data_IF_149036989205
#
_entry.id   IF_149036989205
#
_cell.length_a   1.000
_cell.length_b   1.000
_cell.length_c   1.000
_cell.angle_alpha   90.00
_cell.angle_beta   90.00
_cell.angle_gamma   90.00
#
_symmetry.space_group_name_H-M   'P 1'
#
loop_
_entity.id
_entity.type
_entity.pdbx_description
1 polymer ?
#
# COMPACT_ATOMS: atom_id res chain seq x y z
N UNK A 1 -28.15 -47.80 14.43
CA UNK A 1 -26.43 -47.69 14.26
C UNK A 1 -26.46 -46.45 13.11
N UNK A 2 -26.84 -45.71 12.76
CA UNK A 2 -27.30 -44.68 11.72
C UNK A 2 -27.25 -43.60 12.52
N UNK A 3 -27.64 -43.35 13.47
CA UNK A 3 -28.06 -42.11 14.82
C UNK A 3 -26.52 -42.09 15.38
N UNK A 4 -26.04 -43.22 15.79
CA UNK A 4 -24.87 -42.68 16.25
C UNK A 4 -23.49 -42.65 15.94
N UNK A 5 -23.39 -42.62 14.66
CA UNK A 5 -22.49 -42.61 13.44
C UNK A 5 -22.60 -40.84 13.03
N UNK A 6 -24.03 -39.84 13.30
CA UNK A 6 -24.37 -38.45 13.24
C UNK A 6 -23.80 -38.09 14.20
N UNK A 7 -24.01 -38.86 15.92
CA UNK A 7 -23.46 -37.78 16.84
C UNK A 7 -22.08 -37.56 17.03
N UNK A 8 -21.34 -38.76 16.46
CA UNK A 8 -19.95 -39.01 16.51
C UNK A 8 -19.58 -37.94 15.31
N UNK A 9 -19.80 -37.80 14.58
CA UNK A 9 -19.40 -36.49 13.47
C UNK A 9 -20.05 -35.26 13.47
N UNK A 10 -20.76 -35.29 14.23
CA UNK A 10 -21.17 -33.68 14.66
C UNK A 10 -20.24 -33.23 15.82
N UNK A 11 -19.99 -34.49 16.41
CA UNK A 11 -18.92 -34.21 18.05
C UNK A 11 -17.50 -33.63 17.19
N UNK A 12 -17.20 -34.37 16.45
CA UNK A 12 -15.92 -34.19 15.63
C UNK A 12 -15.85 -32.57 15.00
N UNK A 13 -16.98 -32.50 14.08
CA UNK A 13 -17.07 -31.04 13.57
C UNK A 13 -17.63 -29.84 14.19
N UNK A 14 -18.38 -30.17 15.72
CA UNK A 14 -18.09 -29.10 16.29
C UNK A 14 -16.78 -28.79 17.44
N UNK A 15 -16.58 -30.09 17.84
CA UNK A 15 -14.85 -29.84 18.35
C UNK A 15 -13.87 -29.08 17.35
N UNK A 16 -14.07 -29.91 16.20
CA UNK A 16 -12.68 -28.65 15.48
C UNK A 16 -13.59 -27.31 15.08
N UNK A 17 -14.50 -27.06 15.25
CA UNK A 17 -15.07 -25.06 15.44
C UNK A 17 -14.47 -24.71 16.38
N UNK A 18 -15.35 -25.33 17.53
CA UNK A 18 -14.46 -24.85 19.18
C UNK A 18 -12.99 -24.63 19.04
N UNK A 19 -11.71 -25.82 18.45
CA UNK A 19 -10.62 -25.45 18.09
C UNK A 19 -10.12 -24.55 17.52
N UNK A 20 -10.97 -24.06 16.29
CA UNK A 20 -10.85 -23.16 15.31
C UNK A 20 -11.25 -22.15 15.90
N UNK A 21 -12.27 -21.76 16.95
CA UNK A 21 -12.70 -20.55 17.45
C UNK A 21 -11.68 -20.26 18.51
N UNK A 22 -11.28 -21.54 19.29
CA UNK A 22 -10.33 -21.04 20.65
C UNK A 22 -8.96 -20.57 19.68
N UNK A 23 -8.39 -21.26 18.74
CA UNK A 23 -7.14 -20.72 18.05
C UNK A 23 -7.49 -19.33 17.41
N UNK A 24 -8.74 -19.28 17.46
CA UNK A 24 -8.72 -17.74 16.79
C UNK A 24 -8.35 -16.71 17.97
N UNK A 25 -9.33 -16.88 18.73
CA UNK A 25 -9.23 -16.32 19.58
C UNK A 25 -7.90 -16.26 20.41
N UNK A 26 -7.57 -16.80 20.69
CA UNK A 26 -5.53 -17.42 21.00
C UNK A 26 -4.70 -16.44 20.09
N UNK A 27 -5.35 -15.99 18.88
CA UNK A 27 -4.35 -15.29 18.13
C UNK A 27 -4.84 -13.92 18.17
N UNK A 28 -6.24 -13.83 18.48
CA UNK A 28 -6.71 -12.44 18.56
C UNK A 28 -6.28 -11.63 20.21
N UNK A 29 -5.54 -12.41 21.17
CA UNK A 29 -5.16 -12.40 22.35
C UNK A 29 -3.70 -11.78 22.27
N UNK A 30 -2.61 -13.32 21.83
CA UNK A 30 -1.36 -12.82 21.72
C UNK A 30 -0.90 -11.77 20.86
N UNK A 31 -1.83 -11.18 19.58
CA UNK A 31 -1.76 -10.20 18.80
C UNK A 31 -2.45 -8.49 19.03
N UNK A 32 -2.79 -8.55 20.96
CA UNK A 32 -3.70 -7.52 21.13
C UNK A 32 -4.96 -6.88 19.92
N UNK A 33 -5.38 -7.66 19.76
CA UNK A 33 -6.08 -7.50 18.21
C UNK A 33 -7.57 -7.05 18.28
N UNK A 34 -7.85 -6.71 19.80
CA UNK A 34 -8.87 -6.62 20.46
C UNK A 34 -9.35 -4.74 19.97
N UNK A 35 -8.22 -4.11 19.69
CA UNK A 35 -8.46 -2.88 18.67
C UNK A 35 -8.89 -3.01 17.68
N UNK A 36 -7.77 -4.23 16.96
CA UNK A 36 -8.58 -4.55 15.42
C UNK A 36 -10.13 -5.12 15.37
N UNK A 37 -10.43 -5.61 16.45
CA UNK A 37 -11.88 -5.65 16.02
C UNK A 37 -12.87 -4.62 16.83
N UNK A 38 -12.57 -3.91 17.63
CA UNK A 38 -13.12 -2.60 17.35
C UNK A 38 -13.22 -1.96 16.03
N UNK A 39 -11.72 -1.53 16.02
CA UNK A 39 -11.98 -0.91 14.55
C UNK A 39 -12.25 -1.07 13.46
N UNK A 40 -12.30 -2.97 13.32
CA UNK A 40 -13.56 -3.19 11.84
C UNK A 40 -14.97 -2.83 12.40
N UNK A 41 -15.21 -2.87 13.85
CA UNK A 41 -16.71 -2.67 14.17
C UNK A 41 -17.38 -1.04 13.98
N UNK A 42 -16.36 -0.42 14.43
CA UNK A 42 -16.02 0.97 13.97
C UNK A 42 -16.36 1.47 12.43
N UNK A 43 -15.53 0.18 11.74
CA UNK A 43 -15.89 0.88 9.84
C UNK A 43 -17.29 0.62 9.35
N UNK A 44 -17.73 -0.87 10.21
CA UNK A 44 -18.97 -0.90 9.29
C UNK A 44 -20.35 0.42 9.51
N UNK A 45 -19.74 0.95 10.43
CA UNK A 45 -20.72 2.34 11.01
C UNK A 45 -20.55 3.72 10.44
N UNK A 46 -19.01 3.62 9.66
CA UNK A 46 -18.96 4.83 9.47
C UNK A 46 -19.57 5.69 7.88
N UNK A 47 -20.07 6.80 7.86
CA UNK A 47 -20.69 7.36 6.85
C UNK A 47 -20.06 7.53 5.37
N UNK A 48 -18.24 7.65 5.37
CA UNK A 48 -17.86 7.24 4.42
C UNK A 48 -16.83 6.29 3.84
N UNK A 49 -17.92 4.80 4.53
CA UNK A 49 -17.82 3.38 4.27
C UNK A 49 -18.19 3.34 2.28
N UNK A 50 -19.57 3.71 2.28
CA UNK A 50 -19.97 3.73 1.11
C UNK A 50 -18.99 4.22 -0.32
N UNK A 51 -19.07 5.30 -0.04
CA UNK A 51 -17.49 6.09 -1.20
C UNK A 51 -16.28 5.13 -1.43
N UNK A 52 -15.95 4.83 -0.51
CA UNK A 52 -14.33 3.80 -0.05
C UNK A 52 -14.91 2.41 -0.82
N UNK A 53 -16.71 1.72 -0.65
CA UNK A 53 -16.45 0.53 -1.13
C UNK A 53 -16.88 0.56 -2.51
N UNK A 54 -17.48 1.78 -2.73
CA UNK A 54 -17.53 2.33 -4.52
C UNK A 54 -15.52 2.22 -4.99
N UNK A 55 -14.44 3.10 -4.52
CA UNK A 55 -13.48 3.25 -4.73
C UNK A 55 -12.90 1.73 -4.72
N UNK A 56 -13.25 0.54 -3.86
CA UNK A 56 -12.41 -0.71 -3.71
C UNK A 56 -13.13 -1.50 -5.21
N UNK A 57 -14.09 -1.27 -5.42
CA UNK A 57 -15.22 -2.18 -6.67
C UNK A 57 -14.12 -1.74 -7.58
N UNK A 58 -13.45 -0.42 -7.98
CA UNK A 58 -13.15 0.25 -8.91
C UNK A 58 -11.65 -0.36 -8.76
N UNK A 59 -10.69 -1.16 -7.66
CA UNK A 59 -9.71 -1.41 -8.38
C UNK A 59 -9.95 -2.94 -8.72
N UNK A 60 -8.51 -2.93 -10.16
CA UNK A 60 -8.03 -3.93 -10.61
C UNK A 60 -8.45 -5.24 -10.14
N UNK A 61 -9.23 -6.37 -10.44
CA UNK A 61 -9.32 -7.45 -10.03
C UNK A 61 -7.57 -7.94 -9.74
N UNK A 62 -7.43 -9.21 -8.33
CA UNK A 62 -6.01 -9.96 -8.69
C UNK A 62 -6.06 -11.17 -9.54
N UNK A 63 -5.01 -11.56 -9.83
CA UNK A 63 -5.57 -12.69 -10.76
C UNK A 63 -6.50 -13.53 -10.11
N UNK A 64 -7.09 -14.45 -11.39
CA UNK A 64 -7.64 -15.59 -11.04
C UNK A 64 -7.41 -16.99 -9.89
N UNK A 65 -6.49 -17.00 -9.59
CA UNK A 65 -5.72 -17.58 -8.51
C UNK A 65 -5.27 -17.14 -7.31
N UNK A 66 -5.64 -15.92 -7.19
CA UNK A 66 -5.40 -14.88 -5.73
C UNK A 66 -6.07 -16.11 -5.00
N UNK A 67 -5.36 -16.23 -3.28
CA UNK A 67 -6.34 -16.83 -2.50
C UNK A 67 -6.84 -15.95 -2.09
N UNK A 68 -8.42 -15.68 -1.28
CA UNK A 68 -9.46 -15.00 -1.05
C UNK A 68 -8.82 -14.12 0.54
N UNK A 69 -7.81 -14.45 0.78
CA UNK A 69 -7.09 -13.62 1.92
C UNK A 69 -6.50 -12.62 1.47
N UNK A 70 -5.79 -12.73 0.09
CA UNK A 70 -5.27 -11.58 -0.37
C UNK A 70 -6.09 -10.32 -0.64
N UNK A 71 -7.51 -10.70 -1.41
CA UNK A 71 -8.34 -9.60 -1.45
C UNK A 71 -8.66 -9.26 -0.40
N UNK A 72 -9.45 -9.88 0.59
CA UNK A 72 -9.89 -9.52 2.18
C UNK A 72 -8.51 -8.58 2.79
N UNK A 73 -7.44 -8.63 2.90
CA UNK A 73 -6.40 -8.19 2.72
C UNK A 73 -5.82 -6.57 2.26
N UNK A 74 -5.66 -6.63 1.16
CA UNK A 74 -5.70 -6.04 0.45
C UNK A 74 -6.78 -4.93 0.78
N UNK A 75 -8.30 -5.02 0.25
CA UNK A 75 -9.13 -4.41 0.57
C UNK A 75 -9.11 -3.69 1.89
N UNK A 76 -9.10 -4.19 3.04
CA UNK A 76 -8.61 -3.98 4.23
C UNK A 76 -7.99 -2.96 4.48
N UNK A 77 -6.40 -2.86 4.19
CA UNK A 77 -5.84 -1.70 3.63
C UNK A 77 -5.88 -0.46 3.14
N UNK A 78 -6.40 -1.10 2.11
CA UNK A 78 -7.03 -0.03 1.25
C UNK A 78 -8.01 1.11 2.02
N UNK A 79 -8.61 0.47 2.57
CA UNK A 79 -10.02 1.04 3.40
C UNK A 79 -9.47 1.77 4.82
N UNK A 80 -8.61 1.22 5.54
CA UNK A 80 -8.26 2.01 6.25
C UNK A 80 -6.87 3.14 5.81
N UNK A 81 -6.48 2.92 4.85
CA UNK A 81 -5.57 3.98 4.02
C UNK A 81 -6.71 5.04 3.58
N UNK A 82 -7.79 4.80 3.24
CA UNK A 82 -8.85 5.74 2.61
C UNK A 82 -9.51 6.88 3.43
N UNK A 83 -9.50 5.75 5.19
CA UNK A 83 -9.61 7.01 5.75
C UNK A 83 -8.73 7.84 6.61
N UNK A 84 -7.38 7.62 6.13
CA UNK A 84 -6.27 9.08 6.47
C UNK A 84 -6.39 9.81 5.20
N UNK A 85 -6.87 9.89 4.49
CA UNK A 85 -6.80 10.29 3.02
C UNK A 85 -8.05 11.43 2.89
N UNK A 86 -7.74 12.83 2.30
CA UNK A 86 -8.91 13.30 1.58
C UNK A 86 -9.25 12.61 0.13
N UNK A 87 -10.27 13.10 -0.28
CA UNK A 87 -11.38 12.45 -1.37
C UNK A 87 -10.31 12.61 -2.65
N UNK A 88 -9.78 13.58 -2.79
CA UNK A 88 -8.64 13.79 -4.46
C UNK A 88 -7.30 12.73 -4.21
N UNK A 89 -7.11 12.56 -3.15
CA UNK A 89 -5.46 12.00 -2.31
C UNK A 89 -6.30 10.26 -2.86
N UNK A 90 -7.40 9.98 -2.78
CA UNK A 90 -8.12 8.35 -2.88
C UNK A 90 -7.74 8.32 -3.62
N UNK A 91 -8.55 8.96 -4.77
CA UNK A 91 -8.59 9.15 -6.17
C UNK A 91 -7.15 8.71 -7.08
N UNK A 92 -6.43 9.48 -6.64
CA UNK A 92 -4.63 9.31 -7.04
C UNK A 92 -4.10 7.86 -6.77
N UNK A 93 -4.44 7.19 -5.55
CA UNK A 93 -4.00 6.22 -4.99
C UNK A 93 -4.67 5.04 -6.23
N UNK A 94 -5.75 5.14 -6.45
CA UNK A 94 -6.92 4.49 -6.98
C UNK A 94 -6.14 4.10 -8.34
N UNK A 95 -5.90 5.63 -8.99
CA UNK A 95 -5.25 5.67 -10.24
C UNK A 95 -4.26 5.00 -9.99
N UNK A 96 -2.99 5.08 -9.38
CA UNK A 96 -1.65 4.60 -9.43
C UNK A 96 -1.98 2.97 -9.45
N UNK A 97 -2.82 2.32 -8.27
CA UNK A 97 -2.78 1.22 -7.63
C UNK A 97 -3.24 0.17 -9.48
N UNK A 98 -4.27 0.90 -10.38
CA UNK A 98 -4.49 0.30 -11.22
C UNK A 98 -3.97 0.04 -12.68
N UNK A 99 -3.37 0.86 -12.69
CA UNK A 99 -1.57 0.43 -13.51
C UNK A 99 -0.38 -0.51 -13.45
N UNK A 100 -1.13 -1.73 -12.06
CA UNK A 100 -0.52 -3.21 -12.21
C UNK A 100 -1.31 -4.05 -13.26
N UNK A 101 -0.46 -4.38 -13.75
CA UNK A 101 -0.98 -5.35 -14.72
C UNK A 101 -0.72 -6.88 -14.24
N UNK A 102 -2.17 -7.35 -14.24
CA UNK A 102 -2.46 -8.61 -13.32
C UNK A 102 -1.98 -8.90 -12.04
N UNK A 103 -2.32 -8.03 -11.34
CA UNK A 103 -2.07 -8.04 -9.47
C UNK A 103 -1.81 -8.96 -8.73
N UNK A 104 -1.13 -9.55 -8.10
CA UNK A 104 -1.11 -9.82 -6.98
C UNK A 104 -1.66 -9.82 -5.83
N UNK A 105 -1.15 -8.36 -5.42
CA UNK A 105 -1.93 -7.73 -4.27
C UNK A 105 -0.77 -7.79 -3.42
N UNK A 106 0.54 -7.70 -3.39
CA UNK A 106 1.22 -7.25 -2.52
C UNK A 106 1.97 -6.16 -3.11
N UNK A 107 2.22 -5.91 -4.03
CA UNK A 107 2.77 -4.39 -4.94
C UNK A 107 1.14 -3.43 -4.32
N UNK A 108 -0.08 -3.55 -4.47
CA UNK A 108 -0.60 -2.99 -3.82
C UNK A 108 -0.81 -2.77 -2.32
N UNK A 109 -0.57 -3.33 -1.57
CA UNK A 109 -1.01 -3.36 -0.14
C UNK A 109 0.32 -2.51 0.11
N UNK A 110 1.52 -3.02 -0.22
CA UNK A 110 2.79 -2.14 0.03
C UNK A 110 2.47 -0.68 -0.75
N UNK A 111 2.27 -0.50 -1.85
CA UNK A 111 2.02 0.75 -2.58
C UNK A 111 0.93 1.56 -1.09
N UNK A 112 -0.06 1.47 -1.08
CA UNK A 112 -1.39 1.71 -0.21
C UNK A 112 -0.55 1.59 0.80
N UNK A 113 0.00 1.69 1.60
CA UNK A 113 0.86 1.65 3.33
C UNK A 113 1.51 2.91 3.12
N UNK A 114 2.40 2.76 2.27
CA UNK A 114 3.60 3.69 2.38
C UNK A 114 2.33 5.71 1.97
N UNK A 115 1.86 5.17 1.03
CA UNK A 115 1.35 6.40 0.32
C UNK A 115 0.72 7.56 0.96
N UNK A 116 0.07 7.46 2.28
CA UNK A 116 -0.09 8.96 3.14
C UNK A 116 1.03 9.24 4.02
N UNK A 117 2.31 8.74 3.44
CA UNK A 117 3.50 9.48 4.00
C UNK A 117 4.52 10.06 3.35
N UNK A 118 3.60 9.49 2.18
CA UNK A 118 4.38 10.29 0.40
C UNK A 118 3.23 11.79 0.45
N UNK A 119 2.24 11.58 0.81
CA UNK A 119 1.16 12.69 0.68
C UNK A 119 1.47 13.43 1.86
N UNK A 120 1.83 13.26 3.00
CA UNK A 120 2.08 14.32 4.37
C UNK A 120 3.21 14.60 4.36
N UNK A 121 4.36 14.35 3.20
CA UNK A 121 5.49 14.85 2.76
C UNK A 121 5.79 15.83 1.48
N UNK A 122 4.53 15.58 1.18
CA UNK A 122 4.38 16.50 -0.37
C UNK A 122 5.08 16.37 -1.30
N UNK A 123 5.44 14.52 -0.99
CA UNK A 123 5.66 14.17 -2.04
C UNK A 123 4.64 13.47 -2.96
N UNK A 124 5.20 13.66 -4.92
CA UNK A 124 3.83 13.00 -5.71
C UNK A 124 4.26 11.89 -6.21
N UNK A 125 3.75 10.76 -6.65
CA UNK A 125 3.66 9.73 -6.82
C UNK A 125 3.05 10.11 -8.22
N UNK A 126 3.65 8.97 -9.22
CA UNK A 126 3.15 8.98 -10.40
C UNK A 126 3.53 7.74 -10.86
N UNK A 127 2.40 6.89 -11.57
CA UNK A 127 2.91 5.87 -12.21
C UNK A 127 3.42 5.80 -13.33
N UNK A 128 4.21 4.75 -13.57
CA UNK A 128 5.19 4.51 -14.44
C UNK A 128 4.76 2.96 -15.30
N UNK A 129 4.39 3.28 -16.69
CA UNK A 129 3.92 2.19 -17.33
C UNK A 129 5.22 1.05 -17.48
N UNK A 130 4.52 -0.24 -17.59
CA UNK A 130 5.49 -1.70 -17.33
C UNK A 130 4.79 -2.45 -17.59
N UNK A 131 5.18 -3.25 -18.63
CA UNK A 131 4.91 -4.27 -19.55
C UNK A 131 5.06 -5.30 -18.13
N UNK A 132 6.17 -5.63 -17.54
CA UNK A 132 5.98 -6.31 -16.19
C UNK A 132 4.92 -6.97 -15.69
N UNK A 133 4.48 -7.76 -15.49
CA UNK A 133 2.68 -8.56 -15.07
C UNK A 133 3.12 -8.60 -13.57
N UNK A 134 2.82 -8.15 -12.71
CA UNK A 134 2.62 -8.17 -10.76
C UNK A 134 2.97 -7.31 -10.38
N UNK A 135 4.28 -6.11 -11.16
CA UNK A 135 4.52 -5.16 -10.61
C UNK A 135 4.17 -3.55 -10.62
N UNK A 136 3.91 -2.78 -10.21
CA UNK A 136 4.16 -1.80 -9.92
C UNK A 136 5.40 -0.59 -9.88
N UNK A 137 5.41 0.12 -11.24
CA UNK A 137 6.68 1.46 -10.83
C UNK A 137 5.91 2.39 -10.55
N UNK A 138 6.68 3.08 -9.48
CA UNK A 138 6.20 4.31 -9.65
C UNK A 138 7.20 5.29 -9.21
N UNK A 139 6.98 6.66 -10.18
CA UNK A 139 8.46 7.64 -9.86
C UNK A 139 7.58 8.33 -7.91
N UNK A 140 8.42 9.02 -7.53
CA UNK A 140 8.16 9.64 -6.79
C UNK A 140 9.23 11.08 -6.58
N UNK A 141 8.32 11.53 -6.33
CA UNK A 141 9.14 13.27 -6.80
C UNK A 141 8.87 14.40 -5.59
N UNK A 142 9.55 15.16 -5.62
CA UNK A 142 9.44 16.52 -4.89
C UNK A 142 9.98 17.31 -5.52
N UNK A 143 9.10 18.71 -5.36
CA UNK A 143 9.92 20.51 -5.86
C UNK A 143 11.36 20.95 -4.91
N UNK A 144 12.08 20.35 -5.11
CA UNK A 144 12.95 21.39 -4.15
C UNK A 144 13.01 22.82 -4.16
N UNK A 145 13.09 23.49 -3.32
CA UNK A 145 13.44 24.95 -2.73
C UNK A 145 13.89 25.66 -3.85
N UNK A 146 14.71 25.26 -5.10
CA UNK A 146 15.24 25.73 -6.02
C UNK A 146 14.60 25.60 -7.58
N UNK A 147 13.10 25.14 -6.92
CA UNK A 147 12.45 24.43 -8.33
C UNK A 147 13.04 23.29 -9.12
N UNK A 148 13.95 23.14 -8.39
CA UNK A 148 14.87 21.67 -8.94
C UNK A 148 13.54 20.43 -8.58
N UNK A 149 13.29 19.87 -9.60
CA UNK A 149 12.64 18.62 -9.47
C UNK A 149 13.54 17.31 -9.11
N UNK A 150 13.46 17.12 -7.55
CA UNK A 150 14.06 15.78 -7.43
C UNK A 150 13.03 14.78 -7.04
N UNK A 151 13.26 13.62 -8.16
CA UNK A 151 12.73 12.05 -8.08
C UNK A 151 14.09 10.82 -7.87
N UNK A 152 12.94 9.97 -7.59
CA UNK A 152 13.36 8.27 -7.53
C UNK A 152 12.41 7.79 -8.21
N UNK A 153 12.25 6.23 -8.14
CA UNK A 153 11.77 5.61 -8.59
C UNK A 153 11.16 4.19 -7.59
N UNK A 154 10.18 3.52 -7.57
CA UNK A 154 10.17 2.57 -6.62
C UNK A 154 9.78 1.35 -7.84
N UNK A 155 10.51 -0.03 -7.97
CA UNK A 155 10.06 -0.79 -9.11
C UNK A 155 9.77 -2.07 -7.66
N UNK A 156 8.09 -1.97 -7.45
CA UNK A 156 7.88 -2.80 -6.63
C UNK A 156 7.23 -4.38 -7.31
N UNK A 157 7.69 -5.33 -6.91
CA UNK A 157 7.66 -6.43 -7.69
C UNK A 157 7.03 -7.43 -6.09
N UNK A 158 6.26 -8.28 -6.70
CA UNK A 158 5.41 -8.56 -6.05
C UNK A 158 5.77 -10.62 -6.15
N UNK A 159 6.55 -11.23 -6.62
CA UNK A 159 7.01 -11.67 -6.90
C UNK A 159 8.49 -12.47 -5.97
N UNK A 160 9.20 -10.76 -5.80
CA UNK A 160 10.65 -10.58 -5.26
C UNK A 160 10.42 -10.71 -3.89
N UNK A 161 10.52 -11.86 -3.12
CA UNK A 161 10.67 -12.00 -1.19
C UNK A 161 11.64 -11.02 -0.54
N UNK A 162 11.55 -9.90 0.01
CA UNK A 162 11.80 -8.80 0.56
C UNK A 162 11.58 -9.44 2.39
N UNK A 163 12.55 -8.76 3.14
CA UNK A 163 12.35 -8.63 5.01
C UNK A 163 12.39 -7.29 4.92
N UNK A 164 12.62 -7.06 6.54
CA UNK A 164 12.91 -5.57 7.24
C UNK A 164 14.59 -5.86 7.45
N UNK A 165 14.82 -6.84 6.73
CA UNK A 165 16.81 -6.93 7.19
C UNK A 165 17.37 -6.50 5.58
N UNK A 166 16.34 -7.65 4.67
CA UNK A 166 16.92 -7.44 3.16
C UNK A 166 17.40 -5.76 2.72
N UNK A 167 18.97 -6.07 2.10
CA UNK A 167 19.60 -4.81 1.85
C UNK A 167 18.94 -4.16 1.00
N UNK A 168 18.85 -3.00 0.60
CA UNK A 168 18.39 -2.24 -0.45
C UNK A 168 18.86 -2.12 -1.47
N UNK A 169 18.43 -3.26 -2.86
CA UNK A 169 19.00 -3.19 -3.91
C UNK A 169 18.30 -1.67 -5.03
N UNK A 170 19.73 -0.43 -5.23
CA UNK A 170 19.91 0.09 -5.88
C UNK A 170 20.38 0.61 -6.97
N UNK A 171 19.67 1.06 -8.17
CA UNK A 171 20.72 1.24 -9.15
C UNK A 171 20.68 2.56 -9.69
N UNK A 172 21.62 3.75 -9.85
CA UNK A 172 21.51 4.70 -10.58
C UNK A 172 21.42 5.01 -11.93
N UNK A 173 20.18 5.96 -12.18
CA UNK A 173 20.23 5.98 -13.97
C UNK A 173 19.94 7.49 -13.95
N UNK A 174 19.82 7.68 -15.46
CA UNK A 174 20.20 8.93 -16.53
C UNK A 174 18.78 9.40 -17.31
N UNK A 175 17.81 10.86 -16.76
CA UNK A 175 17.37 11.21 -17.47
C UNK A 175 17.87 12.73 -18.12
N UNK A 176 17.80 12.70 -18.79
CA UNK A 176 18.34 14.22 -19.41
C UNK A 176 19.99 14.32 -18.54
N UNK A 177 19.55 15.16 -18.16
CA UNK A 177 20.86 15.87 -17.17
C UNK A 177 20.63 15.39 -15.95
N UNK A 178 19.79 14.74 -15.51
CA UNK A 178 19.23 14.14 -14.24
C UNK A 178 19.59 12.85 -13.77
N UNK A 179 20.03 12.14 -13.16
CA UNK A 179 20.84 11.54 -12.33
C UNK A 179 19.81 11.51 -10.93
N UNK A 180 19.18 9.79 -11.32
CA UNK A 180 18.00 9.85 -10.14
C UNK A 180 18.13 7.98 -9.80
N UNK A 181 17.62 7.57 -8.86
CA UNK A 181 17.75 6.04 -7.74
C UNK A 181 16.81 5.75 -8.87
N UNK A 182 16.80 4.25 -8.44
CA UNK A 182 15.57 3.35 -8.43
C UNK A 182 16.12 2.21 -7.65
N UNK A 183 15.14 2.00 -6.54
CA UNK A 183 15.36 0.97 -5.75
C UNK A 183 13.91 0.01 -6.33
N UNK A 184 14.80 -1.49 -6.42
CA UNK A 184 14.42 -2.48 -6.84
C UNK A 184 13.36 -3.57 -5.44
N UNK A 185 12.18 -3.12 -5.29
CA UNK A 185 11.45 -3.72 -4.24
C UNK A 185 11.16 -5.03 -4.20
N UNK A 186 11.33 -5.95 -4.15
CA UNK A 186 10.37 -7.21 -3.48
C UNK A 186 9.25 -6.58 -2.10
N UNK A 187 7.95 -7.27 -2.25
CA UNK A 187 6.95 -7.34 -1.55
C UNK A 187 6.53 -8.49 -0.35
N UNK A 188 7.05 -9.87 -0.97
CA UNK A 188 6.81 -10.90 -0.61
C UNK A 188 7.68 -11.24 0.58
N UNK A 189 7.23 -11.47 1.80
CA UNK A 189 8.21 -11.85 3.28
C UNK A 189 7.93 -10.54 4.08
N UNK A 190 7.34 -9.44 3.96
CA UNK A 190 7.25 -8.69 4.88
C UNK A 190 6.83 -8.61 5.82
N UNK A 191 5.64 -9.61 5.85
CA UNK A 191 5.11 -10.34 7.28
C UNK A 191 5.63 -11.83 7.23
N UNK A 192 6.47 -11.97 7.98
CA UNK A 192 7.13 -13.54 8.19
C UNK A 192 6.49 -14.34 8.29
N UNK A 193 5.04 -14.25 8.74
CA UNK A 193 3.75 -15.37 9.05
C UNK A 193 3.37 -15.47 7.45
N UNK A 194 3.06 -17.12 7.18
CA UNK A 194 2.86 -17.24 6.20
C UNK A 194 0.98 -17.22 6.13
N UNK A 195 0.58 -15.78 5.94
CA UNK A 195 -0.39 -15.42 6.18
C UNK A 195 -1.86 -16.83 4.80
N UNK A 196 -1.41 -16.61 3.82
CA UNK A 196 -2.14 -17.62 3.03
C UNK A 196 -1.99 -19.13 3.62
N UNK A 197 -0.64 -19.55 3.78
CA UNK A 197 -0.03 -20.96 4.05
C UNK A 197 -1.21 -20.88 5.79
N UNK A 198 -1.36 -19.96 6.58
CA UNK A 198 -2.17 -20.01 7.87
C UNK A 198 -3.46 -20.14 7.43
N UNK A 199 -4.07 -18.81 7.04
CA UNK A 199 -5.45 -19.04 6.60
C UNK A 199 -6.17 -19.81 5.99
N UNK A 200 -5.33 -19.93 4.33
CA UNK A 200 -5.48 -21.56 3.93
C UNK A 200 -5.88 -22.88 5.03
N UNK A 201 -4.81 -23.40 5.97
CA UNK A 201 -4.92 -24.09 6.56
C UNK A 201 -6.51 -23.95 7.79
N UNK A 202 -6.44 -22.64 8.35
CA UNK A 202 -7.07 -22.35 9.10
C UNK A 202 -8.99 -22.47 8.20
N UNK A 203 -9.12 -21.89 6.80
CA UNK A 203 -10.32 -22.19 6.17
C UNK A 203 -10.45 -23.96 5.65
N UNK A 204 -9.52 -24.55 5.54
CA UNK A 204 -9.65 -25.90 5.19
C UNK A 204 -10.00 -26.69 6.49
N UNK A 205 -9.79 -25.87 7.93
CA UNK A 205 -9.91 -26.79 8.79
C UNK A 205 -11.56 -26.12 9.54
N UNK A 206 -11.95 -25.15 9.32
CA UNK A 206 -13.36 -24.64 9.75
C UNK A 206 -13.77 -23.54 8.28
N UNK A 207 -14.16 -24.18 7.06
CA UNK A 207 -14.77 -23.51 6.40
C UNK A 207 -15.85 -22.51 6.47
N UNK A 208 -16.68 -22.60 7.53
CA UNK A 208 -17.75 -22.32 8.14
C UNK A 208 -17.29 -20.59 8.61
N UNK A 209 -15.97 -20.39 9.12
CA UNK A 209 -15.35 -19.31 9.70
C UNK A 209 -14.70 -18.13 8.28
N UNK A 210 -15.07 -18.51 7.23
CA UNK A 210 -15.10 -17.70 6.19
C UNK A 210 -15.38 -15.97 6.41
N UNK A 211 -16.95 -15.78 7.19
CA UNK A 211 -17.21 -14.65 7.66
C UNK A 211 -16.34 -13.77 8.75
N UNK A 212 -15.47 -15.07 9.11
CA UNK A 212 -13.95 -13.79 9.91
C UNK A 212 -12.94 -14.15 9.76
N UNK A 213 -12.87 -13.81 8.05
CA UNK A 213 -11.11 -13.76 7.00
C UNK A 213 -11.26 -11.85 7.55
N UNK A 214 -12.29 -11.10 7.49
CA UNK A 214 -12.29 -9.72 7.22
C UNK A 214 -11.38 -9.26 8.87
N UNK A 215 -11.98 -9.95 9.93
CA UNK A 215 -11.26 -9.87 11.09
C UNK A 215 -9.58 -10.31 11.51
N UNK A 216 -9.24 -11.21 10.87
CA UNK A 216 -7.91 -11.78 10.63
C UNK A 216 -7.38 -10.24 9.39
N UNK A 217 -8.22 -10.35 8.73
CA UNK A 217 -7.37 -9.64 7.30
C UNK A 217 -7.25 -7.85 8.72
N UNK A 218 -7.96 -7.31 9.33
CA UNK A 218 -8.16 -6.42 9.73
C UNK A 218 -6.36 -6.40 10.66
N UNK A 219 -6.44 -7.21 11.63
CA UNK A 219 -4.89 -7.91 11.97
C UNK A 219 -3.92 -7.96 11.74
N UNK A 220 -3.93 -8.26 10.21
CA UNK A 220 -2.41 -8.09 9.35
C UNK A 220 -2.10 -6.87 8.99
N UNK A 221 -3.57 -6.14 8.44
CA UNK A 221 -3.22 -5.18 7.49
C UNK A 221 -2.42 -4.20 8.57
N UNK A 222 -2.65 -4.06 9.56
CA UNK A 222 -1.87 -3.14 10.93
C UNK A 222 -0.25 -3.70 10.95
N UNK A 223 0.35 -5.01 10.64
CA UNK A 223 1.06 -5.78 10.79
C UNK A 223 1.94 -4.98 9.37
N UNK A 224 1.16 -5.35 8.37
CA UNK A 224 1.56 -5.00 6.73
C UNK A 224 2.10 -3.13 6.91
N UNK A 225 1.04 -2.92 7.37
CA UNK A 225 1.31 -0.83 7.48
C UNK A 225 2.72 -0.93 8.06
N UNK A 226 2.48 -1.45 9.16
CA UNK A 226 3.79 -1.10 10.21
C UNK A 226 5.15 -1.25 9.71
N UNK A 227 5.12 -2.44 9.06
CA UNK A 227 6.43 -3.26 8.17
C UNK A 227 6.80 -2.25 7.13
N UNK A 228 6.07 -2.05 6.46
CA UNK A 228 6.06 -0.88 5.33
C UNK A 228 6.83 0.31 5.55
N UNK A 229 5.69 0.70 6.82
CA UNK A 229 6.73 1.83 6.73
C UNK A 229 7.74 1.92 7.83
N UNK A 230 8.33 1.07 8.59
CA UNK A 230 9.37 1.14 8.99
C UNK A 230 10.42 0.53 7.87
N UNK A 231 9.87 0.14 6.66
CA UNK A 231 11.26 -0.38 5.32
C UNK A 231 11.31 0.70 4.71
N UNK A 232 10.27 1.62 4.19
CA UNK A 232 10.12 3.34 4.17
C UNK A 232 11.37 3.86 5.21
N UNK A 233 11.07 3.98 6.25
CA UNK A 233 12.02 4.80 6.63
C UNK A 233 13.47 4.56 6.41
N UNK A 234 14.00 3.36 6.07
CA UNK A 234 15.06 3.22 5.73
C UNK A 234 15.57 3.22 4.67
N UNK A 235 15.15 3.25 3.31
CA UNK A 235 14.97 4.03 2.21
C UNK A 235 14.86 5.35 2.30
N UNK A 236 13.92 6.10 3.02
CA UNK A 236 14.40 7.80 2.98
C UNK A 236 15.59 8.18 3.73
N UNK A 237 16.54 7.19 4.72
CA UNK A 237 17.52 7.28 5.61
C UNK A 237 18.59 6.96 3.70
N UNK A 238 18.34 6.38 3.51
CA UNK A 238 19.66 6.24 2.34
C UNK A 238 19.27 7.14 1.04
N UNK A 239 18.25 7.29 0.94
CA UNK A 239 18.02 8.99 -0.02
C UNK A 239 18.76 9.95 0.09
N UNK A 240 18.67 10.18 1.83
CA UNK A 240 19.15 11.36 2.56
C UNK A 240 20.32 11.29 1.84
N UNK A 241 21.25 10.29 2.45
CA UNK A 241 22.61 9.82 2.06
C UNK A 241 23.01 10.25 0.66
N UNK A 242 22.25 9.68 -0.25
CA UNK A 242 22.67 9.55 -1.60
C UNK A 242 21.69 11.26 -2.12
N UNK A 243 21.11 11.73 -1.68
CA UNK A 243 20.51 13.40 -2.28
C UNK A 243 21.86 13.93 -1.66
N UNK A 244 22.71 14.22 -0.98
CA UNK A 244 24.02 14.93 -0.68
C UNK A 244 25.05 14.35 -1.64
N UNK A 245 25.27 13.54 -2.32
CA UNK A 245 26.05 12.97 -3.22
C UNK A 245 25.77 13.40 -5.24
N UNK A 246 24.49 13.55 -4.72
CA UNK A 246 23.98 13.74 -6.27
C UNK A 246 23.58 15.62 -6.56
N UNK A 247 23.55 16.16 -5.86
CA UNK A 247 23.71 17.59 -5.54
C UNK A 247 24.62 18.44 -5.13
N UNK A 248 25.58 17.88 -4.97
CA UNK A 248 27.36 18.14 -4.57
C UNK A 248 27.85 18.30 -6.33
N UNK A 249 27.34 18.27 -7.49
CA UNK A 249 27.96 18.13 -8.61
C UNK A 249 27.02 19.83 -9.13
N UNK A 250 27.87 20.42 -9.70
CA UNK A 250 27.45 22.01 -9.84
C UNK A 250 26.58 21.73 -10.80
N UNK A 251 25.22 22.63 -10.45
CA UNK A 251 24.19 22.84 -11.91
C UNK A 251 25.26 24.33 -12.82
N UNK A 252 25.15 23.80 -14.01
CA UNK A 252 25.02 24.83 -15.01
C UNK A 252 24.33 25.58 -15.16
N UNK A 253 24.94 26.80 -15.88
CA UNK A 253 24.15 28.34 -15.46
C UNK A 253 23.05 28.79 -16.57
N UNK A 254 23.18 27.51 -17.77
CA UNK A 254 21.81 27.90 -19.13
C UNK A 254 20.49 27.38 -18.45
N UNK A 255 20.39 25.70 -17.51
CA UNK A 255 19.03 25.53 -16.66
C UNK A 255 18.92 26.57 -15.90
N UNK A 256 19.54 27.64 -14.80
CA UNK A 256 19.01 28.69 -14.25
C UNK A 256 17.99 29.70 -15.41
N UNK A 257 18.55 29.89 -16.49
CA UNK A 257 17.91 30.71 -17.89
C UNK A 257 16.65 30.48 -18.31
N UNK A 258 16.49 28.87 -18.43
CA UNK A 258 15.07 28.06 -18.90
C UNK A 258 14.20 27.98 -17.78
N UNK A 259 14.85 28.00 -16.43
CA UNK A 259 13.56 27.85 -15.27
C UNK A 259 12.96 29.19 -15.12
N UNK A 260 13.94 29.80 -14.72
CA UNK A 260 13.25 31.84 -14.77
C UNK A 260 12.12 32.02 -15.88
N UNK A 261 12.07 31.33 -16.95
CA UNK A 261 11.02 31.73 -17.95
C UNK A 261 9.60 30.62 -17.58
N UNK A 262 9.91 29.23 -17.42
CA UNK A 262 8.94 28.80 -16.91
C UNK A 262 8.09 28.75 -15.56
N UNK A 263 8.75 29.72 -14.59
CA UNK A 263 8.51 30.07 -13.33
C UNK A 263 7.57 30.96 -13.41
N UNK A 264 7.53 32.69 -14.69
CA UNK A 264 6.54 33.41 -14.62
C UNK A 264 5.45 32.37 -15.27
N UNK A 265 5.24 31.33 -16.09
CA UNK A 265 4.23 30.83 -16.81
C UNK A 265 3.73 29.86 -15.35
N UNK A 266 4.22 29.54 -14.65
CA UNK A 266 3.74 28.91 -13.61
C UNK A 266 3.63 29.37 -12.26
N UNK A 267 3.64 30.60 -12.11
CA UNK A 267 3.26 31.85 -11.31
C UNK A 267 1.85 32.25 -11.70
N UNK A 268 1.84 32.43 -13.06
CA UNK A 268 0.12 32.59 -13.64
C UNK A 268 -0.72 31.95 -13.48
N UNK A 269 -0.28 30.60 -13.41
CA UNK A 269 -1.31 29.02 -12.99
C UNK A 269 -2.01 29.29 -12.27
N UNK A 270 -0.95 29.41 -10.95
CA UNK A 270 -1.26 29.66 -9.22
C UNK A 270 -1.77 30.66 -9.11
N UNK A 271 -1.35 31.87 -9.69
CA UNK A 271 -2.48 32.89 -9.45
C UNK A 271 -4.04 32.90 -9.96
N UNK A 272 -3.92 32.21 -11.01
CA UNK A 272 -5.35 31.83 -11.59
C UNK A 272 -6.17 30.82 -10.47
N UNK A 273 -5.66 29.88 -9.96
CA UNK A 273 -6.08 29.42 -9.42
C UNK A 273 -6.31 29.40 -7.93
N UNK A 274 -5.88 30.21 -7.65
CA UNK A 274 -5.73 31.34 -5.67
C UNK A 274 -7.37 31.82 -6.54
N UNK A 275 -6.95 32.42 -7.55
CA UNK A 275 -8.16 33.73 -7.69
C UNK A 275 -9.93 32.87 -7.91
N UNK A 276 -9.57 31.79 -8.51
CA UNK A 276 -10.87 30.78 -8.43
C UNK A 276 -11.06 30.33 -7.27
N UNK A 277 -10.28 29.79 -6.26
CA UNK A 277 -10.69 29.74 -5.04
C UNK A 277 -11.42 30.51 -4.04
N UNK A 278 -10.35 31.83 -4.32
CA UNK A 278 -11.15 32.70 -3.19
C UNK A 278 -12.55 33.54 -3.94
N UNK A 279 -12.67 33.45 -5.16
CA UNK A 279 -14.42 33.64 -5.83
C UNK A 279 -15.09 32.41 -5.03
N UNK A 280 -14.52 31.36 -4.97
CA UNK A 280 -15.51 30.37 -4.33
C UNK A 280 -16.44 30.47 -2.47
N UNK A 281 -15.04 31.09 -2.18
CA UNK A 281 -15.31 31.43 -0.79
C UNK A 281 -15.71 32.68 -0.28
N UNK A 282 -16.73 33.44 -1.81
CA UNK A 282 -17.65 34.50 -1.12
C UNK A 282 -18.73 33.63 -2.24
#
# INVERSE_FOLDING_TARGET
MAQQRKGLASDSILRQITDAVLGFLGLLREKETYQAIARWGLWRVIPKRRRILKLMRELNPLVENAPPEMHSLRDEVFSKICLELKPQDQQILLDILNHVEHPLGYEQIFFISLYPILVKRDLEAIPIHTEEHHQLHVEIGYLGHNEDYFFFVFEIDSERRMSLKTPLTVRDDQRDDKRFVIYTLGCTGLVETDFAAYAEQWLLNAPRLSLALPLLATAYAEQWILNTRIYFSHILNDLKKRNYKVTAEAIPEFERGRLSILRRLSLIQLERRQFQSSRRNR
#
